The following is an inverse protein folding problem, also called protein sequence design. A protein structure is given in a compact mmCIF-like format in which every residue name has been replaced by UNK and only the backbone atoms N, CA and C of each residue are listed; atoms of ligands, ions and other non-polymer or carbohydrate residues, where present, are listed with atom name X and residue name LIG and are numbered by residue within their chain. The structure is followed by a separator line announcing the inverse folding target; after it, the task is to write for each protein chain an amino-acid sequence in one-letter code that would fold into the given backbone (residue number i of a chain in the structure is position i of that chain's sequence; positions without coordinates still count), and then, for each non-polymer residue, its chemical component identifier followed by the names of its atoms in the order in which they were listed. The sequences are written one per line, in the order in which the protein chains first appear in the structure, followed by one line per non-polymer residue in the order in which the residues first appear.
data_IF_998999373437
#
_entry.id   IF_998999373437
#
_cell.length_a   1.000
_cell.length_b   1.000
_cell.length_c   1.000
_cell.angle_alpha   90.00
_cell.angle_beta   90.00
_cell.angle_gamma   90.00
#
_symmetry.space_group_name_H-M   'P 1'
#
loop_
_entity.id
_entity.type
_entity.pdbx_description
1 polymer ?
#
# COMPACT_ATOMS: atom_id res chain seq x y z
N UNK A 1 14.60 48.75 -38.78
CA UNK A 1 14.13 49.59 -38.26
C UNK A 1 14.02 49.69 -37.14
N UNK A 2 14.47 49.83 -35.89
CA UNK A 2 14.71 50.16 -34.33
C UNK A 2 13.63 51.56 -34.11
N UNK A 3 13.47 51.31 -32.91
CA UNK A 3 12.71 52.10 -31.98
C UNK A 3 12.56 50.80 -30.65
N UNK A 4 13.30 50.96 -29.80
CA UNK A 4 13.80 51.27 -28.67
C UNK A 4 13.18 52.61 -28.11
N UNK A 5 12.69 52.32 -26.89
CA UNK A 5 12.26 52.97 -25.73
C UNK A 5 12.84 52.72 -24.29
N UNK A 6 13.27 53.11 -23.34
CA UNK A 6 13.84 53.27 -22.02
C UNK A 6 12.90 53.81 -21.18
N UNK A 7 13.86 53.79 -19.53
CA UNK A 7 13.12 54.37 -18.26
C UNK A 7 11.53 53.89 -18.12
N UNK A 8 11.67 54.35 -16.97
CA UNK A 8 11.73 54.31 -15.54
C UNK A 8 12.20 53.77 -14.42
N UNK A 9 13.12 53.54 -13.31
CA UNK A 9 13.20 52.66 -12.36
C UNK A 9 12.52 53.70 -11.26
N UNK A 10 11.95 53.00 -10.24
CA UNK A 10 11.39 53.44 -9.22
C UNK A 10 11.94 52.91 -7.86
N UNK A 11 12.90 53.68 -7.09
CA UNK A 11 13.70 53.40 -5.91
C UNK A 11 12.56 53.28 -4.51
N UNK A 12 13.42 52.48 -3.37
CA UNK A 12 13.54 52.36 -2.23
C UNK A 12 12.78 52.97 -1.24
N UNK A 13 12.43 52.09 0.06
CA UNK A 13 11.86 53.20 0.85
C UNK A 13 11.70 51.64 1.99
N UNK A 14 13.03 51.04 2.94
CA UNK A 14 13.42 51.59 3.76
C UNK A 14 12.74 50.46 5.09
N UNK A 15 13.70 49.43 5.32
CA UNK A 15 14.43 48.92 6.53
C UNK A 15 13.67 49.15 8.16
N UNK A 16 13.29 47.81 8.40
CA UNK A 16 13.12 48.24 10.23
C UNK A 16 14.35 46.75 10.26
N UNK A 17 15.07 46.81 10.85
CA UNK A 17 16.38 46.20 11.95
C UNK A 17 16.38 46.52 13.40
N UNK A 18 16.31 44.87 13.95
CA UNK A 18 16.54 44.96 15.52
C UNK A 18 17.51 43.42 15.32
N UNK A 19 18.73 43.59 15.61
CA UNK A 19 19.57 42.57 16.10
C UNK A 19 19.74 42.37 17.56
N UNK A 20 20.01 41.09 17.67
CA UNK A 20 21.74 40.74 17.97
C UNK A 20 21.92 39.45 18.63
N UNK A 21 23.08 39.25 18.77
CA UNK A 21 23.77 37.53 18.49
C UNK A 21 24.32 37.62 20.02
N UNK A 22 23.94 36.86 21.03
CA UNK A 22 25.10 36.29 22.13
C UNK A 22 25.54 34.91 22.04
N UNK A 23 26.44 34.91 21.60
CA UNK A 23 27.63 33.69 21.76
C UNK A 23 27.29 33.54 23.24
N UNK A 24 27.07 31.98 23.85
CA UNK A 24 27.31 31.65 25.32
C UNK A 24 27.85 30.09 25.09
N UNK A 25 28.79 29.76 25.05
CA UNK A 25 29.63 28.28 25.27
C UNK A 25 28.75 27.70 26.52
N UNK A 26 28.14 26.59 26.37
CA UNK A 26 28.15 25.49 27.73
C UNK A 26 28.08 24.36 26.90
N UNK A 27 28.71 23.67 27.04
CA UNK A 27 28.70 22.34 26.90
C UNK A 27 28.05 21.44 27.81
N UNK A 28 27.19 20.25 27.32
CA UNK A 28 26.93 19.10 28.80
C UNK A 28 26.65 18.07 28.21
N UNK A 29 27.48 17.08 28.04
CA UNK A 29 27.71 15.65 27.29
C UNK A 29 26.83 14.98 28.23
N UNK A 30 25.66 13.97 27.95
CA UNK A 30 25.23 12.97 28.79
C UNK A 30 24.60 11.90 27.76
N UNK A 31 25.59 11.17 27.54
CA UNK A 31 25.84 9.35 26.98
C UNK A 31 24.53 8.77 28.17
N UNK A 32 23.86 9.00 27.45
CA UNK A 32 23.37 7.17 28.31
C UNK A 32 21.94 6.40 27.04
N UNK A 33 21.93 5.85 26.06
CA UNK A 33 21.81 4.16 26.49
C UNK A 33 20.83 4.07 27.58
N UNK A 34 19.64 3.64 27.40
CA UNK A 34 18.61 2.86 28.05
C UNK A 34 17.67 2.74 27.03
N UNK A 35 17.68 1.47 25.72
CA UNK A 35 16.72 0.25 26.31
C UNK A 35 15.60 0.42 26.63
N UNK A 36 14.58 -0.05 25.97
CA UNK A 36 13.32 -0.14 26.68
C UNK A 36 12.52 0.43 27.67
N UNK A 37 10.97 1.19 26.65
CA UNK A 37 9.89 0.74 27.16
C UNK A 37 9.38 0.10 25.67
N UNK A 38 8.82 -0.71 25.66
CA UNK A 38 8.45 -2.43 25.21
C UNK A 38 6.73 -1.76 25.14
N UNK A 39 5.85 -1.30 24.76
CA UNK A 39 4.73 -1.26 24.73
C UNK A 39 4.81 -2.64 24.22
N UNK A 40 4.50 -3.53 25.00
CA UNK A 40 3.97 -5.35 24.43
C UNK A 40 2.73 -5.35 24.37
N UNK A 41 2.14 -5.20 22.91
CA UNK A 41 0.95 -6.35 22.33
C UNK A 41 1.95 -6.81 21.76
N UNK A 42 1.77 -8.13 21.98
CA UNK A 42 2.12 -8.98 21.32
C UNK A 42 2.15 -9.26 19.87
N UNK A 43 2.65 -9.38 18.90
CA UNK A 43 2.23 -9.11 17.70
C UNK A 43 1.41 -10.38 17.33
N UNK A 44 0.06 -10.04 17.05
CA UNK A 44 -1.04 -10.97 16.57
C UNK A 44 -0.26 -11.58 14.76
N UNK A 45 0.10 -12.72 14.78
CA UNK A 45 0.99 -12.88 13.65
C UNK A 45 0.02 -12.18 12.23
N UNK A 46 0.29 -11.43 11.52
CA UNK A 46 -0.33 -10.70 10.82
C UNK A 46 -0.04 -11.94 9.16
N UNK A 47 -1.14 -12.44 9.01
CA UNK A 47 -1.81 -13.30 7.98
C UNK A 47 -1.40 -12.83 6.30
N UNK A 48 -1.37 -11.59 6.66
CA UNK A 48 -1.54 -10.49 5.70
C UNK A 48 -0.02 -9.64 4.99
N UNK A 49 0.49 -10.41 3.93
CA UNK A 49 1.78 -9.79 3.84
C UNK A 49 1.87 -8.34 2.53
N UNK A 50 2.56 -7.18 3.09
CA UNK A 50 2.38 -6.11 1.73
C UNK A 50 3.79 -6.41 1.24
N UNK A 51 3.06 -6.24 0.08
CA UNK A 51 4.02 -6.17 -1.26
C UNK A 51 4.39 -5.22 -1.95
N UNK A 52 5.53 -4.61 -2.23
CA UNK A 52 6.29 -3.86 -2.91
C UNK A 52 6.07 -4.29 -4.31
N UNK A 53 6.45 -3.37 -5.37
CA UNK A 53 6.31 -4.01 -6.98
C UNK A 53 7.84 -4.91 -7.07
N UNK A 54 8.51 -4.81 -6.50
CA UNK A 54 9.76 -5.66 -6.51
C UNK A 54 9.45 -7.05 -5.97
N UNK A 55 8.87 -7.16 -5.03
CA UNK A 55 8.60 -8.31 -4.49
C UNK A 55 7.69 -9.02 -5.14
N UNK A 56 6.19 -7.87 -5.17
CA UNK A 56 5.21 -8.76 -6.63
C UNK A 56 5.80 -9.11 -7.82
N UNK A 57 7.28 -8.67 -8.50
CA UNK A 57 7.24 -8.88 -9.72
C UNK A 57 8.37 -10.55 -9.41
N UNK A 58 8.88 -11.04 -8.22
CA UNK A 58 9.69 -12.09 -7.91
C UNK A 58 8.48 -13.21 -7.23
N UNK A 59 7.35 -12.90 -6.42
CA UNK A 59 6.32 -13.73 -5.90
C UNK A 59 4.88 -14.06 -6.52
N UNK A 60 4.53 -13.00 -7.26
CA UNK A 60 3.40 -13.03 -8.10
C UNK A 60 3.33 -13.19 -9.36
N UNK A 61 3.90 -12.45 -9.99
CA UNK A 61 3.89 -11.79 -11.48
C UNK A 61 4.55 -10.78 -12.24
N UNK A 62 5.59 -11.79 -13.22
CA UNK A 62 6.92 -10.52 -13.88
C UNK A 62 6.31 -10.23 -15.44
N UNK A 63 5.51 -9.28 -14.76
CA UNK A 63 5.12 -8.65 -16.35
C UNK A 63 6.06 -7.78 -17.03
N UNK A 64 7.69 -7.60 -16.20
CA UNK A 64 8.44 -7.52 -17.29
C UNK A 64 9.06 -8.46 -18.17
N UNK A 65 8.73 -9.71 -18.19
CA UNK A 65 9.26 -10.72 -18.62
C UNK A 65 8.19 -11.34 -19.67
N UNK A 66 6.82 -10.80 -19.15
CA UNK A 66 5.60 -11.64 -19.58
C UNK A 66 4.79 -10.51 -19.68
N UNK A 67 4.71 -9.58 -20.54
CA UNK A 67 3.55 -8.24 -20.33
C UNK A 67 2.27 -8.65 -20.47
N UNK A 68 2.19 -9.71 -21.79
CA UNK A 68 1.29 -10.10 -22.35
C UNK A 68 0.11 -11.34 -22.05
N UNK A 69 1.02 -11.86 -21.08
CA UNK A 69 0.60 -13.27 -20.36
C UNK A 69 0.56 -13.61 -19.27
N UNK A 70 -0.40 -13.66 -17.97
CA UNK A 70 -0.57 -13.73 -17.06
C UNK A 70 0.15 -15.08 -16.55
N UNK A 71 1.30 -15.38 -16.12
CA UNK A 71 2.32 -16.36 -15.31
C UNK A 71 2.02 -16.23 -14.04
N UNK A 72 1.67 -16.71 -13.16
CA UNK A 72 1.39 -16.97 -11.46
C UNK A 72 2.81 -17.54 -11.19
N UNK A 73 3.66 -17.14 -10.24
CA UNK A 73 4.73 -17.10 -9.85
C UNK A 73 4.45 -18.04 -8.40
N UNK A 74 3.31 -18.05 -7.47
CA UNK A 74 3.27 -18.62 -6.39
C UNK A 74 2.80 -19.99 -6.33
N UNK A 75 2.84 -21.08 -5.56
CA UNK A 75 2.36 -22.34 -5.46
C UNK A 75 1.20 -22.41 -4.79
N UNK A 76 0.82 -21.67 -4.34
CA UNK A 76 -0.96 -21.22 -3.43
C UNK A 76 -1.76 -20.25 -4.06
N UNK A 77 -3.05 -20.79 -4.13
CA UNK A 77 -4.00 -19.60 -4.78
C UNK A 77 -4.13 -18.75 -3.40
N UNK A 78 -3.74 -17.09 -4.43
CA UNK A 78 -3.69 -15.86 -2.95
C UNK A 78 -4.72 -15.02 -3.84
N UNK A 79 -5.32 -14.05 -2.75
CA UNK A 79 -5.64 -12.72 -3.06
C UNK A 79 -4.74 -11.51 -2.52
N UNK A 80 -4.91 -10.47 -3.81
CA UNK A 80 -4.42 -9.36 -3.40
C UNK A 80 -5.51 -8.40 -3.02
N UNK A 81 -5.00 -7.65 -2.07
CA UNK A 81 -5.70 -6.32 -1.55
C UNK A 81 -5.60 -5.32 -2.25
N UNK A 82 -5.73 -4.52 -2.58
CA UNK A 82 -5.65 -2.86 -3.49
C UNK A 82 -6.32 -2.57 -2.07
N UNK A 83 -5.19 -1.34 -1.32
CA UNK A 83 -6.10 -0.16 -0.70
C UNK A 83 -5.11 0.83 -0.32
N UNK A 84 -5.60 1.74 0.61
CA UNK A 84 -4.97 2.91 0.85
C UNK A 84 -5.09 2.97 1.88
N UNK A 85 -4.21 4.09 3.19
CA UNK A 85 -4.19 4.22 4.25
C UNK A 85 -5.55 5.16 4.68
N UNK A 86 -6.11 5.64 3.91
CA UNK A 86 -7.17 6.99 3.88
C UNK A 86 -8.37 6.16 3.49
N UNK A 87 -8.65 5.06 3.06
CA UNK A 87 -9.50 4.49 2.64
C UNK A 87 -10.49 3.71 3.63
N UNK A 88 -11.52 5.05 3.95
CA UNK A 88 -12.60 3.76 5.08
C UNK A 88 -13.04 1.97 4.89
N UNK A 89 -13.35 2.24 3.74
CA UNK A 89 -14.10 0.96 3.50
C UNK A 89 -12.88 -0.30 3.37
N UNK A 90 -11.52 -0.27 3.23
CA UNK A 90 -10.34 -0.91 3.21
C UNK A 90 -9.99 -1.06 4.70
N UNK A 91 -10.57 -0.49 5.81
CA UNK A 91 -10.14 -0.66 7.14
C UNK A 91 -11.14 -1.17 7.24
N UNK A 92 -12.37 -2.03 6.67
CA UNK A 92 -13.27 -2.75 7.52
C UNK A 92 -12.73 -4.23 6.71
N UNK A 93 -12.50 -4.19 5.40
CA UNK A 93 -12.12 -5.16 4.45
C UNK A 93 -10.37 -5.92 5.19
N UNK A 94 -9.47 -5.36 6.11
CA UNK A 94 -8.38 -5.21 6.30
C UNK A 94 -8.72 -6.26 7.57
N UNK A 95 -8.90 -6.12 8.37
CA UNK A 95 -9.34 -7.19 9.60
C UNK A 95 -10.23 -8.76 9.23
N UNK A 96 -11.35 -8.68 8.10
CA UNK A 96 -11.73 -9.60 7.81
C UNK A 96 -10.66 -10.32 6.67
N UNK A 97 -10.15 -10.15 6.09
CA UNK A 97 -8.71 -10.79 5.35
C UNK A 97 -7.82 -11.37 6.12
N UNK A 98 -7.55 -10.73 7.26
CA UNK A 98 -6.61 -11.26 8.50
C UNK A 98 -7.29 -12.33 9.37
N UNK A 99 -8.30 -12.77 9.22
CA UNK A 99 -9.37 -13.94 9.79
C UNK A 99 -9.56 -14.21 8.83
N UNK A 100 -9.44 -14.15 7.60
CA UNK A 100 -9.64 -15.31 6.60
C UNK A 100 -8.50 -16.25 6.11
N UNK A 101 -7.16 -14.81 6.13
CA UNK A 101 -6.20 -15.97 6.31
C UNK A 101 -5.33 -16.80 7.29
N UNK A 102 -5.94 -16.54 8.62
CA UNK A 102 -5.70 -17.39 9.53
C UNK A 102 -6.66 -18.69 9.38
N UNK A 103 -7.37 -18.65 9.09
CA UNK A 103 -8.89 -19.98 8.87
C UNK A 103 -8.81 -20.48 7.12
N UNK A 104 -8.09 -19.84 6.51
CA UNK A 104 -7.45 -20.86 5.16
C UNK A 104 -5.85 -20.85 5.09
N UNK A 105 -5.45 -20.63 6.50
CA UNK A 105 -4.08 -20.92 6.43
C UNK A 105 -3.25 -21.91 6.01
N UNK A 106 -2.14 -21.56 5.10
CA UNK A 106 -1.77 -22.83 4.71
C UNK A 106 -2.52 -23.49 2.88
N UNK A 107 -3.58 -23.01 2.82
CA UNK A 107 -4.02 -23.17 1.49
C UNK A 107 -4.42 -21.78 0.53
N UNK A 108 -4.82 -20.73 1.28
CA UNK A 108 -4.63 -19.30 0.61
C UNK A 108 -3.60 -18.27 0.77
N UNK A 109 -2.95 -17.35 0.55
CA UNK A 109 -2.44 -16.43 0.70
C UNK A 109 -3.28 -15.08 0.71
N UNK A 110 -2.69 -14.34 1.15
CA UNK A 110 -3.14 -12.87 1.75
C UNK A 110 -2.12 -12.21 1.17
N UNK A 111 -2.23 -10.96 0.63
CA UNK A 111 -1.29 -9.93 0.31
C UNK A 111 -2.13 -8.43 0.07
N UNK A 112 -1.48 -7.86 0.77
CA UNK A 112 -1.33 -6.10 0.38
C UNK A 112 -1.22 -5.44 -0.76
N UNK A 113 -1.31 -5.07 -1.68
CA UNK A 113 -0.83 -3.35 -2.44
C UNK A 113 -1.24 -2.17 -2.14
N UNK A 114 -0.05 -1.17 -1.52
CA UNK A 114 -0.76 0.02 -1.26
C UNK A 114 -1.14 1.10 -2.66
N UNK A 115 -1.83 1.57 -3.02
CA UNK A 115 -1.66 2.01 -4.45
C UNK A 115 -1.32 3.49 -4.55
N UNK A 116 -1.17 3.71 -3.57
CA UNK A 116 -0.46 5.36 -3.09
C UNK A 116 1.52 5.11 -3.11
N UNK A 117 1.49 3.76 -2.73
CA UNK A 117 3.06 3.87 -3.18
C UNK A 117 3.37 2.68 -4.28
N UNK A 118 2.48 1.89 -4.82
CA UNK A 118 3.02 1.02 -5.80
C UNK A 118 1.81 1.04 -7.27
N UNK A 119 2.24 2.91 -7.63
CA UNK A 119 0.88 3.35 -8.78
C UNK A 119 1.30 2.89 -9.85
N UNK A 120 2.38 2.31 -10.03
CA UNK A 120 2.94 1.50 -11.64
C UNK A 120 1.94 -0.20 -11.11
N UNK A 121 2.07 -0.16 -10.17
CA UNK A 121 1.18 -2.00 -10.36
C UNK A 121 -0.37 -1.51 -10.24
N UNK A 122 -0.49 -0.74 -9.59
CA UNK A 122 -2.45 -0.10 -9.55
C UNK A 122 -2.24 0.49 -11.26
N UNK A 123 -1.42 0.90 -11.79
CA UNK A 123 -1.93 1.19 -13.76
C UNK A 123 -2.38 0.00 -14.01
N UNK A 124 -0.67 -1.23 -13.92
CA UNK A 124 -1.04 -2.70 -14.48
C UNK A 124 -2.30 -2.99 -14.20
N UNK A 125 -2.89 -2.93 -12.91
CA UNK A 125 -4.34 -3.90 -13.11
C UNK A 125 -5.39 -3.22 -13.39
N UNK A 126 -5.15 -1.67 -13.15
CA UNK A 126 -6.42 -0.86 -14.46
C UNK A 126 -7.43 -0.58 -12.68
N UNK A 127 -6.00 0.03 -11.41
CA UNK A 127 -7.33 -0.21 -10.38
C UNK A 127 -7.31 1.73 -10.56
N UNK A 128 -9.05 2.14 -10.44
CA UNK A 128 -9.56 3.11 -10.48
C UNK A 128 -10.39 3.47 -9.51
N UNK A 129 -10.58 2.49 -8.44
CA UNK A 129 -11.28 2.57 -7.23
C UNK A 129 -10.93 1.65 -6.15
N UNK A 130 -10.74 2.00 -4.84
CA UNK A 130 -10.96 0.74 -3.58
C UNK A 130 -11.66 0.75 -2.57
N UNK A 131 -11.55 -0.43 -2.33
CA UNK A 131 -11.12 -1.60 -2.39
C UNK A 131 -10.84 -2.31 -3.64
N UNK A 132 -10.47 -2.81 -4.17
CA UNK A 132 -10.48 -3.87 -5.51
C UNK A 132 -9.33 -5.33 -4.68
N UNK A 133 -9.92 -6.42 -4.88
CA UNK A 133 -9.39 -7.26 -4.45
C UNK A 133 -9.18 -8.68 -6.12
N UNK A 134 -7.53 -9.37 -6.11
CA UNK A 134 -7.34 -9.61 -7.00
C UNK A 134 -7.62 -11.20 -6.56
N UNK A 135 -7.97 -11.98 -7.01
CA UNK A 135 -8.19 -13.74 -6.37
C UNK A 135 -7.54 -14.35 -7.64
N UNK A 136 -6.41 -14.74 -7.54
CA UNK A 136 -5.51 -15.53 -7.99
C UNK A 136 -5.22 -17.25 -8.08
N UNK A 137 -5.49 -17.70 -8.77
CA UNK A 137 -6.07 -19.68 -9.06
C UNK A 137 -4.74 -19.74 -8.82
N UNK A 138 -4.48 -21.37 -8.16
CA UNK A 138 -2.86 -21.68 -8.46
C UNK A 138 -3.01 -21.99 -9.93
N UNK A 139 -4.33 -22.38 -10.57
CA UNK A 139 -3.75 -22.69 -12.15
C UNK A 139 -5.15 -21.73 -12.99
N UNK A 140 -4.81 -20.71 -13.64
CA UNK A 140 -5.54 -20.32 -14.40
C UNK A 140 -5.40 -18.58 -14.58
N UNK A 141 -6.48 -17.80 -14.75
CA UNK A 141 -6.28 -16.40 -15.06
C UNK A 141 -7.03 -16.13 -13.43
N UNK A 142 -6.52 -14.72 -13.47
CA UNK A 142 -7.22 -14.20 -11.95
C UNK A 142 -8.14 -13.45 -12.16
N UNK A 143 -9.07 -12.85 -11.32
CA UNK A 143 -10.17 -12.64 -11.10
C UNK A 143 -10.34 -11.30 -10.37
N UNK A 144 -10.31 -10.18 -11.25
CA UNK A 144 -10.82 -8.92 -9.92
C UNK A 144 -12.41 -8.73 -9.87
N UNK A 145 -12.24 -8.30 -8.58
CA UNK A 145 -13.34 -7.70 -7.71
C UNK A 145 -13.55 -6.59 -6.99
N UNK A 146 -14.47 -5.51 -7.14
CA UNK A 146 -14.30 -4.25 -6.05
C UNK A 146 -15.34 -3.95 -5.55
N UNK A 147 -15.10 -3.33 -4.32
CA UNK A 147 -16.02 -2.97 -3.10
C UNK A 147 -16.06 -3.93 -2.02
N UNK A 148 -17.19 -3.77 -1.32
CA UNK A 148 -16.93 -4.67 0.02
C UNK A 148 -18.45 -5.06 0.22
N UNK A 149 -18.98 -6.08 0.90
CA UNK A 149 -20.35 -5.96 1.66
C UNK A 149 -21.11 -4.91 2.61
N UNK A 150 -22.42 -4.84 2.30
CA UNK A 150 -23.01 -3.88 2.86
C UNK A 150 -23.07 -4.04 4.70
N UNK A 151 -22.77 -4.90 5.05
CA UNK A 151 -22.24 -4.96 6.48
C UNK A 151 -20.78 -5.85 6.64
N UNK A 152 -20.35 -5.69 7.39
CA UNK A 152 -19.44 -6.99 8.26
C UNK A 152 -19.03 -8.45 7.69
N UNK A 153 -20.44 -8.55 7.96
CA UNK A 153 -20.73 -9.92 8.15
C UNK A 153 -21.15 -10.71 5.96
N UNK A 154 -21.48 -9.61 5.39
CA UNK A 154 -22.08 -9.67 3.98
C UNK A 154 -20.55 -9.79 3.46
N UNK A 155 -19.39 -8.59 3.74
CA UNK A 155 -18.29 -8.73 3.30
C UNK A 155 -17.65 -10.08 3.97
N UNK A 156 -17.29 -10.58 5.09
CA UNK A 156 -16.99 -12.07 4.92
C UNK A 156 -17.41 -13.07 4.45
N UNK A 157 -18.77 -12.76 4.06
CA UNK A 157 -19.19 -13.97 3.03
C UNK A 157 -18.83 -13.69 1.56
N UNK A 158 -18.45 -12.31 0.98
CA UNK A 158 -18.56 -12.37 -0.29
C UNK A 158 -16.76 -12.73 -0.37
N UNK A 159 -16.10 -12.83 0.90
CA UNK A 159 -14.66 -13.14 0.52
C UNK A 159 -14.65 -15.36 0.52
N UNK A 160 -15.33 -15.14 1.54
CA UNK A 160 -15.58 -16.90 1.54
C UNK A 160 -16.11 -17.08 0.08
N UNK A 161 -17.60 -17.05 -0.19
CA UNK A 161 -17.78 -17.51 -1.73
C UNK A 161 -16.69 -17.11 -2.77
N UNK A 162 -16.03 -16.22 -2.88
CA UNK A 162 -15.36 -15.87 -3.85
C UNK A 162 -14.02 -16.54 -3.60
N UNK A 163 -13.84 -17.06 -2.93
CA UNK A 163 -12.52 -18.05 -2.56
C UNK A 163 -12.42 -19.43 -2.92
N UNK A 164 -13.97 -20.12 -2.47
CA UNK A 164 -14.71 -21.35 -2.82
C UNK A 164 -14.88 -21.59 -4.83
N UNK A 165 -15.22 -20.05 -5.06
CA UNK A 165 -15.44 -20.45 -6.12
C UNK A 165 -14.61 -19.90 -7.25
N UNK A 166 -13.35 -19.04 -6.79
CA UNK A 166 -12.27 -18.87 -7.86
C UNK A 166 -10.77 -19.20 -7.17
N UNK A 167 -10.69 -20.07 -6.23
CA UNK A 167 -9.60 -20.65 -5.61
C UNK A 167 -9.48 -21.75 -5.41
N UNK A 168 -10.81 -22.35 -4.79
CA UNK A 168 -10.68 -23.48 -4.32
C UNK A 168 -11.22 -24.52 -5.33
N UNK A 169 -12.09 -24.38 -6.58
CA UNK A 169 -12.55 -24.92 -7.22
C UNK A 169 -11.74 -25.90 -7.92
N UNK A 170 -12.20 -27.68 -7.25
CA UNK A 170 -11.67 -28.80 -7.93
C UNK A 170 -11.74 -29.07 -9.33
N UNK A 171 -11.10 -28.54 -9.77
CA UNK A 171 -10.84 -28.98 -11.53
C UNK A 171 -11.15 -30.73 -11.51
#
# INVERSE_FOLDING_TARGET
MKRLFLTLASAAILISACGNQKSGAKQNNLNEASISATSNAAPATKSSELLTKAQFIAKVWDYNKSPKEWKYLGNKPAIIDFYADWCGPCKIAAPILEEIGAEYAGKVQIYKIDTEKERELAQVFGITGIPAFLYIPANGKPVMMSGIGRSKEDTKKMFIENIEKYLLVKK
#
